data_IF_911777026795
#
_entry.id   IF_911777026795
#
_cell.length_a   1.000
_cell.length_b   1.000
_cell.length_c   1.000
_cell.angle_alpha   90.00
_cell.angle_beta   90.00
_cell.angle_gamma   90.00
#
_symmetry.space_group_name_H-M   'P 1'
#
loop_
_entity.id
_entity.type
_entity.pdbx_description
1 polymer ?
#
# COMPACT_ATOMS: atom_id res chain seq x y z
N UNK A 1 -13.70 -10.07 -6.47
CA UNK A 1 -12.67 -9.41 -7.94
C UNK A 1 -11.65 -9.76 -7.87
N UNK A 2 -10.69 -10.33 -8.87
CA UNK A 2 -9.25 -10.81 -8.73
C UNK A 2 -8.56 -9.48 -9.32
N UNK A 3 -7.35 -8.41 -8.30
CA UNK A 3 -7.06 -7.53 -8.81
C UNK A 3 -5.88 -8.00 -9.87
N UNK A 4 -5.86 -7.23 -10.92
CA UNK A 4 -4.42 -7.35 -11.75
C UNK A 4 -3.33 -6.87 -10.92
N UNK A 5 -1.70 -8.08 -11.21
CA UNK A 5 -0.53 -6.92 -10.75
C UNK A 5 -0.28 -5.75 -11.33
N UNK A 6 -1.05 -5.39 -12.38
CA UNK A 6 -0.81 -3.98 -12.71
C UNK A 6 -1.19 -3.12 -11.76
N UNK A 7 -2.28 -3.26 -11.46
CA UNK A 7 -3.27 -2.54 -10.45
C UNK A 7 -2.30 -2.58 -9.03
N UNK A 8 -2.30 -3.38 -8.55
CA UNK A 8 -1.18 -3.59 -7.54
C UNK A 8 0.07 -2.83 -7.77
N UNK A 9 0.70 -2.50 -8.45
CA UNK A 9 2.12 -2.21 -9.12
C UNK A 9 1.98 -0.65 -9.15
N UNK A 10 1.04 -0.26 -9.28
CA UNK A 10 0.17 1.18 -9.41
C UNK A 10 0.03 1.44 -8.08
N UNK A 11 -0.59 0.72 -7.66
CA UNK A 11 -1.11 1.18 -5.66
C UNK A 11 0.10 1.12 -5.60
N UNK A 12 1.52 0.03 -5.70
CA UNK A 12 2.72 0.48 -4.59
C UNK A 12 3.05 1.52 -4.68
N UNK A 13 3.06 1.62 -6.34
CA UNK A 13 4.02 3.69 -6.65
C UNK A 13 3.01 4.23 -5.88
N UNK A 14 1.99 4.66 -6.25
CA UNK A 14 1.32 5.57 -5.36
C UNK A 14 1.33 5.99 -3.69
N UNK A 15 1.13 4.98 -3.52
CA UNK A 15 1.27 4.87 -1.78
C UNK A 15 3.39 4.82 -1.32
N UNK A 16 3.96 5.09 -2.36
CA UNK A 16 5.75 5.20 -1.73
C UNK A 16 5.84 6.81 -2.32
N UNK A 17 5.17 6.99 -3.14
CA UNK A 17 4.90 8.71 -3.42
C UNK A 17 4.25 9.30 -2.37
N UNK A 18 3.23 9.09 -1.84
CA UNK A 18 1.98 9.50 -0.75
C UNK A 18 2.75 9.65 0.41
N UNK A 19 3.58 8.91 0.68
CA UNK A 19 4.76 8.60 1.81
C UNK A 19 6.35 9.73 1.72
N UNK A 20 6.08 10.32 0.37
CA UNK A 20 7.39 10.85 0.18
C UNK A 20 8.58 10.20 0.62
N UNK A 21 8.52 8.93 -0.18
CA UNK A 21 9.76 8.00 0.67
C UNK A 21 10.67 7.99 -0.84
N UNK A 22 11.92 8.63 -0.20
CA UNK A 22 12.75 9.39 -1.15
C UNK A 22 13.05 8.36 -2.29
N UNK A 23 12.71 9.13 -3.51
CA UNK A 23 11.94 8.64 -5.03
C UNK A 23 12.56 7.39 -5.68
N UNK A 24 14.07 6.27 -4.93
CA UNK A 24 14.26 5.24 -5.35
C UNK A 24 14.95 4.62 -4.14
N UNK A 25 14.36 3.96 -3.29
CA UNK A 25 14.49 3.00 -2.72
C UNK A 25 14.16 1.24 -3.44
N UNK A 26 14.22 0.85 -4.47
CA UNK A 26 14.03 -0.16 -5.62
C UNK A 26 13.78 -1.20 -4.45
N UNK A 27 14.27 -1.61 -3.49
CA UNK A 27 14.38 -2.90 -2.21
C UNK A 27 13.22 -2.43 -1.66
N UNK A 28 12.72 -1.10 -0.99
CA UNK A 28 11.34 -0.72 -0.75
C UNK A 28 10.74 -1.25 -1.49
N UNK A 29 10.45 -0.58 -2.63
CA UNK A 29 9.56 -1.04 -4.09
C UNK A 29 9.55 -2.39 -3.83
N UNK A 30 9.49 -3.16 -4.25
CA UNK A 30 10.22 -4.46 -4.90
C UNK A 30 9.38 -5.22 -3.19
N UNK A 31 9.84 -4.85 -2.19
CA UNK A 31 9.44 -5.73 -0.79
C UNK A 31 8.01 -5.32 -0.81
N UNK A 32 7.59 -3.95 -0.64
CA UNK A 32 6.06 -3.79 -0.71
C UNK A 32 5.41 -4.54 -1.84
N UNK A 33 6.03 -4.64 -3.47
CA UNK A 33 5.13 -5.26 -4.34
C UNK A 33 5.00 -7.11 -4.14
N UNK A 34 6.19 -7.44 -3.80
CA UNK A 34 6.30 -8.84 -3.04
C UNK A 34 5.01 -8.78 -2.20
N UNK A 35 4.89 -8.44 -1.20
CA UNK A 35 4.18 -8.62 -0.02
C UNK A 35 2.15 -8.48 -0.49
N UNK A 36 2.54 -7.54 -1.45
CA UNK A 36 0.85 -7.39 -1.68
C UNK A 36 0.48 -8.05 -3.26
N UNK A 37 1.71 -8.84 -3.55
CA UNK A 37 1.30 -9.52 -4.81
C UNK A 37 0.64 -10.79 -4.14
N UNK A 38 1.94 -11.49 -2.92
CA UNK A 38 1.73 -12.64 -2.21
C UNK A 38 0.53 -12.54 -1.36
N UNK A 39 0.87 -12.46 0.32
CA UNK A 39 0.09 -12.49 1.10
C UNK A 39 -0.51 -11.71 1.26
N UNK A 40 -0.48 -10.21 1.41
CA UNK A 40 -1.33 -9.01 1.28
C UNK A 40 -2.43 -9.28 0.03
N UNK A 41 -2.15 -9.79 -1.06
CA UNK A 41 -2.81 -9.60 -2.20
C UNK A 41 -4.48 -9.93 -1.81
N UNK A 42 -4.78 -10.89 -0.62
CA UNK A 42 -6.42 -11.35 -0.46
C UNK A 42 -6.95 -9.95 0.30
N UNK A 43 -6.14 -9.81 1.26
CA UNK A 43 -6.75 -8.40 2.26
C UNK A 43 -7.31 -7.20 1.04
N UNK A 44 -6.13 -7.11 0.07
CA UNK A 44 -6.73 -6.29 -1.22
C UNK A 44 -7.88 -6.59 -1.55
N UNK A 45 -7.92 -7.45 -2.41
CA UNK A 45 -9.35 -8.32 -2.93
C UNK A 45 -10.17 -8.36 -2.06
N UNK A 46 -10.54 -8.47 -0.99
CA UNK A 46 -11.33 -8.24 0.75
C UNK A 46 -11.66 -7.08 0.46
N UNK A 47 -10.97 -6.06 0.23
CA UNK A 47 -10.96 -4.35 0.38
C UNK A 47 -11.78 -3.87 -1.07
N UNK A 48 -11.37 -4.31 -2.19
CA UNK A 48 -11.51 -4.02 -3.16
C UNK A 48 -13.46 -4.42 -3.36
N UNK A 49 -13.72 -5.29 -2.93
CA UNK A 49 -15.05 -6.40 -3.11
C UNK A 49 -15.90 -5.85 -2.19
N UNK A 50 -15.47 -4.67 -1.14
CA UNK A 50 -16.30 -3.92 -0.24
C UNK A 50 -16.42 -2.62 -0.28
N UNK A 51 -15.19 -1.54 -0.87
CA UNK A 51 -15.08 -0.20 -1.24
C UNK A 51 -14.93 0.10 -2.25
N UNK A 52 -14.12 -0.80 -3.15
CA UNK A 52 -14.41 -0.49 -4.85
C UNK A 52 -12.57 -0.23 -4.97
N UNK A 53 -12.27 -0.46 -6.59
CA UNK A 53 -11.20 -0.81 -7.41
C UNK A 53 -9.99 0.14 -7.44
N UNK A 54 -10.56 1.28 -7.07
CA UNK A 54 -9.71 2.48 -7.51
C UNK A 54 -8.04 2.81 -6.84
N UNK A 55 -7.04 2.84 -7.75
CA UNK A 55 -5.29 3.00 -7.35
C UNK A 55 -5.09 3.71 -6.07
N UNK A 56 -6.11 4.93 -5.70
CA UNK A 56 -5.98 5.55 -4.31
C UNK A 56 -6.60 5.07 -3.22
N UNK A 57 -7.44 4.20 -3.22
CA UNK A 57 -8.41 3.31 -2.05
C UNK A 57 -7.22 2.24 -2.19
N UNK A 58 -6.70 1.44 -3.06
CA UNK A 58 -5.85 0.60 -2.73
C UNK A 58 -4.43 1.14 -2.05
N UNK A 59 -3.76 2.27 -2.58
CA UNK A 59 -2.71 2.79 -1.43
C UNK A 59 -2.62 3.47 -0.27
N UNK A 60 -4.44 4.01 0.00
CA UNK A 60 -4.82 4.70 1.19
C UNK A 60 -4.74 3.05 2.03
N UNK A 61 -5.09 1.92 1.53
CA UNK A 61 -5.47 0.92 2.29
C UNK A 61 -4.02 0.19 2.56
N UNK A 62 -3.37 0.21 1.80
CA UNK A 62 -2.03 -0.35 1.98
C UNK A 62 -1.43 1.06 3.17
N UNK A 63 -1.41 2.45 3.27
CA UNK A 63 -0.88 3.20 3.70
C UNK A 63 -1.84 2.82 5.22
N UNK A 64 -2.44 2.47 5.68
CA UNK A 64 -3.70 2.03 6.93
C UNK A 64 -3.19 0.84 7.32
N UNK A 65 -2.82 0.19 7.01
CA UNK A 65 -2.25 -1.68 7.14
C UNK A 65 -1.53 -1.15 7.61
N UNK A 66 -0.32 -0.59 7.04
CA UNK A 66 1.20 -0.59 7.43
C UNK A 66 0.83 0.43 8.53
N UNK A 67 0.58 1.83 8.66
CA UNK A 67 0.78 2.39 10.00
C UNK A 67 0.17 1.31 11.00
N UNK A 68 -1.37 0.54 10.85
CA UNK A 68 -1.89 -0.21 11.90
C UNK A 68 -0.79 -0.97 12.50
N UNK A 69 -0.05 -1.82 11.59
CA UNK A 69 1.21 -2.69 11.94
C UNK A 69 2.32 -2.29 12.61
N UNK A 70 2.51 -0.57 12.72
CA UNK A 70 3.83 0.44 13.00
C UNK A 70 3.29 0.18 14.11
N UNK A 71 2.09 0.86 14.58
CA UNK A 71 1.63 1.28 15.89
C UNK A 71 1.71 -0.29 16.27
N UNK A 72 1.13 -0.93 16.45
CA UNK A 72 0.73 -2.54 17.54
C UNK A 72 2.47 -3.18 17.62
N UNK A 73 3.10 -2.42 16.79
CA UNK A 73 4.93 -3.55 17.00
C UNK A 73 5.56 -1.81 17.42
N UNK A 74 4.69 -0.77 18.44
CA UNK A 74 5.37 0.09 18.57
C UNK A 74 6.56 1.25 17.93
N UNK A 75 6.23 0.68 16.55
CA UNK A 75 7.10 1.73 15.68
C UNK A 75 6.54 3.07 15.02
N UNK A 76 7.22 3.73 14.18
CA UNK A 76 6.97 4.88 13.82
C UNK A 76 6.24 4.76 13.01
N UNK A 77 4.45 5.73 12.73
CA UNK A 77 4.18 5.51 11.96
C UNK A 77 4.40 6.26 10.62
N UNK A 78 4.54 6.06 9.19
CA UNK A 78 4.13 7.00 8.50
C UNK A 78 3.78 7.80 8.71
N UNK A 79 3.97 9.12 7.70
CA UNK A 79 3.45 10.38 7.54
C UNK A 79 2.80 10.58 6.18
N UNK A 80 1.88 11.04 5.94
CA UNK A 80 1.81 11.56 4.08
C UNK A 80 2.42 12.65 4.40
N UNK A 81 2.42 13.21 2.90
CA UNK A 81 3.19 13.79 1.79
C UNK A 81 2.56 15.27 2.31
N UNK A 82 0.74 14.79 1.75
CA UNK A 82 -0.23 15.58 1.71
C UNK A 82 -0.87 15.38 3.30
N UNK A 83 -0.43 15.88 4.30
CA UNK A 83 -0.97 16.53 5.56
C UNK A 83 -2.37 17.42 5.08
N UNK A 84 -3.39 16.71 4.47
CA UNK A 84 -5.05 17.63 4.64
C UNK A 84 -5.45 16.83 5.62
#
# INVERSE_FOLDING_TARGET
MQLTNLMIEQAVSRFLMDINAPDTEPRLFSRFLAFWQGKGRQNLEFMVSTRGAGIHQLADYMFETHNRAARRNGRKALRRRDGY
#
